data_IF_697192380627
#
_entry.id   IF_697192380627
#
_cell.length_a   1.000
_cell.length_b   1.000
_cell.length_c   1.000
_cell.angle_alpha   90.00
_cell.angle_beta   90.00
_cell.angle_gamma   90.00
#
_symmetry.space_group_name_H-M   'P 1'
#
loop_
_entity.id
_entity.type
_entity.pdbx_description
1 polymer ?
#
# COMPACT_ATOMS: atom_id res chain seq x y z
N UNK A 1 37.31 -23.24 8.61
CA UNK A 1 37.58 -22.02 9.80
C UNK A 1 36.99 -21.15 9.56
N UNK A 2 36.24 -20.66 10.25
CA UNK A 2 35.28 -19.77 10.61
C UNK A 2 35.96 -18.68 10.76
N UNK A 3 35.56 -17.52 10.60
CA UNK A 3 36.46 -16.08 11.03
C UNK A 3 35.86 -15.36 11.68
N UNK A 4 35.70 -15.97 13.26
CA UNK A 4 35.05 -14.97 14.44
C UNK A 4 34.91 -13.38 14.08
N UNK A 5 36.29 -13.01 13.81
CA UNK A 5 36.23 -11.59 13.71
C UNK A 5 35.36 -10.47 12.37
N UNK A 6 34.71 -11.22 11.90
CA UNK A 6 33.73 -10.73 11.02
C UNK A 6 32.60 -10.81 11.79
N UNK A 7 32.00 -11.67 12.39
CA UNK A 7 30.50 -11.68 13.78
C UNK A 7 30.80 -10.74 14.57
N UNK A 8 31.80 -10.32 14.84
CA UNK A 8 32.49 -9.65 16.72
C UNK A 8 32.05 -8.61 16.10
N UNK A 9 32.54 -7.73 14.55
CA UNK A 9 32.68 -6.67 13.91
C UNK A 9 30.68 -6.24 13.40
N UNK A 10 30.02 -7.52 12.88
CA UNK A 10 28.89 -7.05 12.86
C UNK A 10 27.44 -7.64 13.82
N UNK A 11 27.97 -8.27 15.11
CA UNK A 11 26.97 -8.42 16.10
C UNK A 11 27.81 -8.69 17.29
N UNK A 12 29.26 -8.26 17.37
CA UNK A 12 29.72 -8.07 18.87
C UNK A 12 29.75 -6.84 19.23
N UNK A 13 29.40 -5.31 18.72
CA UNK A 13 29.76 -4.12 19.22
C UNK A 13 28.77 -3.78 20.23
N UNK A 14 29.52 -3.63 21.37
CA UNK A 14 29.60 -3.04 22.44
C UNK A 14 29.64 -1.50 22.47
N UNK A 15 28.91 -1.19 23.70
CA UNK A 15 28.50 0.18 23.87
C UNK A 15 29.74 1.24 24.06
N UNK A 16 30.58 0.58 24.42
CA UNK A 16 32.45 0.82 24.26
C UNK A 16 33.12 1.28 23.49
N UNK A 17 32.42 0.05 22.39
CA UNK A 17 33.54 0.21 21.07
C UNK A 17 32.17 1.42 20.23
N UNK A 18 31.39 1.25 20.44
CA UNK A 18 30.73 2.60 19.43
C UNK A 18 30.91 3.77 20.00
N UNK A 19 31.58 4.13 21.42
CA UNK A 19 31.70 5.16 21.85
C UNK A 19 32.71 5.79 21.11
N UNK A 20 33.87 4.60 21.27
CA UNK A 20 34.98 5.14 20.91
C UNK A 20 35.17 5.39 19.13
N UNK A 21 34.32 5.22 18.40
CA UNK A 21 34.22 5.55 16.86
C UNK A 21 33.47 6.47 17.04
N UNK A 22 32.31 6.75 17.70
CA UNK A 22 32.03 8.35 18.10
C UNK A 22 32.82 9.03 18.26
N UNK A 23 33.90 9.38 19.25
CA UNK A 23 34.87 10.08 19.39
C UNK A 23 36.01 9.98 18.21
N UNK A 24 36.27 9.07 17.31
CA UNK A 24 37.13 9.28 16.51
C UNK A 24 36.41 10.63 15.24
N UNK A 25 35.23 9.99 15.00
CA UNK A 25 34.25 10.95 14.30
C UNK A 25 34.46 12.20 14.57
N UNK A 26 34.27 12.30 16.20
CA UNK A 26 34.11 13.78 16.52
C UNK A 26 35.33 14.78 16.59
N UNK A 27 36.20 13.60 16.42
CA UNK A 27 37.98 14.24 16.22
C UNK A 27 37.77 14.89 15.38
N UNK A 28 37.92 14.10 13.72
CA UNK A 28 37.67 14.37 12.45
C UNK A 28 36.51 15.71 11.95
N UNK A 29 35.98 15.48 12.83
CA UNK A 29 34.51 16.23 11.89
C UNK A 29 34.38 17.29 13.21
N UNK A 30 34.90 17.12 14.69
CA UNK A 30 34.01 17.93 15.31
C UNK A 30 32.75 17.66 15.95
N UNK A 31 32.97 17.87 17.57
CA UNK A 31 31.17 17.67 17.87
C UNK A 31 30.51 18.81 17.82
N UNK A 32 30.95 20.48 17.11
CA UNK A 32 29.76 21.01 16.57
C UNK A 32 29.00 20.61 15.39
N UNK A 33 29.94 19.65 14.31
CA UNK A 33 29.31 19.52 12.94
C UNK A 33 28.56 18.42 13.17
N UNK A 34 28.15 17.55 13.86
CA UNK A 34 27.12 16.15 14.07
C UNK A 34 25.88 16.98 14.12
N UNK A 35 25.64 17.67 15.30
CA UNK A 35 24.32 18.47 15.63
C UNK A 35 24.42 19.42 14.21
N UNK A 36 25.11 20.44 13.85
CA UNK A 36 24.64 21.33 12.52
C UNK A 36 24.04 20.62 11.57
N UNK A 37 24.76 19.24 11.00
CA UNK A 37 24.31 18.72 9.84
C UNK A 37 22.66 18.18 10.15
N UNK A 38 22.63 17.37 11.39
CA UNK A 38 20.93 16.97 11.92
C UNK A 38 20.23 18.29 11.77
N UNK A 39 20.57 19.37 12.26
CA UNK A 39 19.57 20.74 11.89
C UNK A 39 19.34 20.97 10.78
N UNK A 40 20.30 21.23 9.72
CA UNK A 40 20.13 21.23 8.52
C UNK A 40 19.06 20.41 8.09
N UNK A 41 19.87 18.97 8.17
CA UNK A 41 18.62 17.85 7.12
C UNK A 41 17.34 18.04 8.01
N UNK A 42 17.41 18.39 9.22
CA UNK A 42 16.15 18.38 10.01
C UNK A 42 14.90 19.93 9.40
N UNK A 43 15.62 20.50 9.32
CA UNK A 43 14.80 21.57 8.35
C UNK A 43 14.72 20.88 6.85
N UNK A 44 15.58 20.73 6.27
CA UNK A 44 14.96 20.21 4.60
C UNK A 44 13.93 18.75 4.60
N UNK A 45 14.11 17.81 5.44
CA UNK A 45 13.43 17.06 5.90
C UNK A 45 11.56 17.74 5.85
N UNK A 46 11.48 18.57 7.05
CA UNK A 46 10.66 19.47 7.23
C UNK A 46 9.92 20.13 5.79
N UNK A 47 10.70 20.50 5.39
CA UNK A 47 10.03 21.32 4.20
C UNK A 47 9.93 20.76 2.91
N UNK A 48 10.61 19.27 2.87
CA UNK A 48 10.05 18.78 1.87
C UNK A 48 8.96 18.37 2.36
N UNK A 49 8.34 17.59 3.52
CA UNK A 49 6.97 16.90 4.37
C UNK A 49 5.94 18.12 3.88
N UNK A 50 6.28 18.84 3.86
CA UNK A 50 5.35 20.74 3.77
C UNK A 50 5.09 20.50 2.55
N UNK A 51 5.94 20.91 1.42
CA UNK A 51 5.42 20.53 0.14
C UNK A 51 4.78 19.10 -0.24
N UNK A 52 4.94 18.15 0.35
CA UNK A 52 4.32 16.95 -0.01
C UNK A 52 3.11 16.93 0.90
N UNK A 53 2.47 17.56 1.43
CA UNK A 53 1.46 17.34 2.52
C UNK A 53 0.83 18.91 1.27
N UNK A 54 1.25 19.81 0.81
CA UNK A 54 0.42 20.40 0.46
C UNK A 54 0.14 20.09 -1.38
N UNK A 55 1.40 19.37 -1.75
CA UNK A 55 1.11 18.76 -2.76
C UNK A 55 -0.54 17.58 -3.11
N UNK A 56 -0.46 16.89 -2.09
CA UNK A 56 -1.51 16.02 -1.71
C UNK A 56 -2.70 16.39 -1.68
N UNK A 57 -2.62 17.53 -1.02
CA UNK A 57 -4.09 18.26 -0.70
C UNK A 57 -4.63 19.04 -1.89
N UNK A 58 -3.44 19.53 -2.94
CA UNK A 58 -3.53 19.94 -4.35
C UNK A 58 -4.61 18.68 -5.29
N UNK A 59 -3.72 17.78 -5.09
CA UNK A 59 -4.12 16.68 -6.27
C UNK A 59 -4.97 16.40 -5.03
N UNK A 60 -5.92 16.25 -4.54
CA UNK A 60 -6.84 15.33 -3.79
C UNK A 60 -7.79 16.60 -3.90
N UNK A 61 -8.05 18.36 -4.01
CA UNK A 61 -8.79 18.87 -4.84
C UNK A 61 -9.14 18.93 -5.68
N UNK A 62 -8.15 18.48 -6.56
CA UNK A 62 -8.29 18.54 -8.23
C UNK A 62 -8.70 16.89 -8.73
N UNK A 63 -8.66 16.04 -7.50
CA UNK A 63 -9.42 14.32 -7.89
C UNK A 63 -11.00 14.81 -7.81
N UNK A 64 -11.15 15.50 -6.36
CA UNK A 64 -12.62 15.97 -6.21
C UNK A 64 -13.26 16.53 -7.21
N UNK A 65 -12.46 17.72 -7.67
CA UNK A 65 -13.44 18.75 -9.11
C UNK A 65 -13.54 17.89 -10.68
N UNK A 66 -12.18 16.96 -10.64
CA UNK A 66 -12.26 15.75 -11.62
C UNK A 66 -13.03 14.66 -11.69
N UNK A 67 -13.75 14.34 -10.44
CA UNK A 67 -14.71 13.23 -10.36
C UNK A 67 -16.01 13.28 -11.08
N UNK A 68 -16.20 14.45 -10.64
CA UNK A 68 -17.67 14.95 -11.22
C UNK A 68 -17.89 15.04 -12.78
N UNK A 69 -16.92 15.99 -13.47
CA UNK A 69 -17.10 15.62 -15.38
C UNK A 69 -16.74 13.64 -15.67
N UNK A 70 -15.82 12.84 -14.93
CA UNK A 70 -15.15 11.91 -14.68
C UNK A 70 -16.47 10.84 -14.78
N UNK A 71 -17.46 10.57 -13.54
CA UNK A 71 -18.30 9.93 -13.87
C UNK A 71 -19.19 9.73 -14.73
N UNK A 72 -19.44 11.09 -15.08
CA UNK A 72 -20.57 11.70 -16.13
C UNK A 72 -20.27 10.95 -17.43
N UNK A 73 -18.79 10.87 -17.75
CA UNK A 73 -18.03 10.20 -19.05
C UNK A 73 -18.31 8.57 -18.76
N UNK A 74 -17.96 7.92 -17.67
CA UNK A 74 -18.09 6.86 -17.34
C UNK A 74 -19.65 6.53 -17.51
N UNK A 75 -20.66 7.17 -16.83
CA UNK A 75 -21.62 6.85 -16.99
C UNK A 75 -22.35 6.51 -18.17
N UNK A 76 -22.26 7.90 -19.24
CA UNK A 76 -22.31 7.59 -20.79
C UNK A 76 -22.35 6.84 -21.50
N UNK A 77 -20.49 6.42 -20.72
CA UNK A 77 -20.51 5.26 -22.09
C UNK A 77 -20.55 3.81 -21.57
N UNK A 78 -21.44 3.49 -20.35
CA UNK A 78 -21.76 2.09 -19.85
C UNK A 78 -23.04 2.48 -20.33
N UNK A 79 -24.29 3.27 -20.39
CA UNK A 79 -25.47 3.10 -20.82
C UNK A 79 -25.58 3.54 -22.25
N UNK A 80 -24.41 3.96 -22.68
CA UNK A 80 -23.56 3.42 -24.05
C UNK A 80 -23.49 1.53 -24.64
N UNK A 81 -22.72 1.33 -23.98
CA UNK A 81 -22.54 0.27 -23.80
C UNK A 81 -23.39 -0.96 -24.01
N UNK A 82 -24.15 -0.85 -22.80
CA UNK A 82 -25.28 -1.63 -22.59
C UNK A 82 -26.64 -1.59 -23.71
N UNK A 83 -26.64 0.08 -23.88
CA UNK A 83 -27.57 0.18 -25.52
C UNK A 83 -26.92 -0.85 -26.81
N UNK A 84 -25.82 -0.90 -26.62
CA UNK A 84 -25.13 -1.44 -28.10
C UNK A 84 -25.21 -3.22 -27.56
N UNK A 85 -25.20 -3.60 -26.74
CA UNK A 85 -25.23 -5.42 -26.21
C UNK A 85 -26.56 -5.93 -26.28
N UNK A 86 -27.26 -4.74 -26.31
CA UNK A 86 -29.20 -5.30 -26.23
C UNK A 86 -29.64 -4.96 -27.96
N UNK A 87 -28.77 -4.37 -28.31
CA UNK A 87 -29.37 -4.06 -29.97
C UNK A 87 -28.41 -5.37 -30.75
N UNK A 88 -27.36 -5.51 -30.17
CA UNK A 88 -26.31 -7.07 -30.54
C UNK A 88 -26.98 -8.59 -30.28
N UNK A 89 -28.12 -8.46 -29.76
CA UNK A 89 -28.75 -9.60 -29.44
C UNK A 89 -29.75 -10.34 -30.12
N UNK A 90 -29.28 -10.22 -31.78
CA UNK A 90 -29.92 -10.98 -32.86
C UNK A 90 -28.67 -12.03 -33.44
N UNK A 91 -28.86 -12.67 -32.45
CA UNK A 91 -28.82 -14.22 -32.64
C UNK A 91 -29.47 -15.33 -32.06
N UNK A 92 -30.69 -15.22 -32.17
CA UNK A 92 -32.11 -16.27 -31.53
C UNK A 92 -32.60 -17.05 -32.78
N UNK A 93 -31.42 -17.76 -33.93
CA UNK A 93 -31.77 -18.61 -34.76
C UNK A 93 -30.54 -19.53 -34.77
N UNK A 94 -30.13 -20.40 -33.91
CA UNK A 94 -30.03 -21.63 -33.87
C UNK A 94 -29.94 -22.42 -32.71
N UNK A 95 -31.51 -23.25 -32.60
CA UNK A 95 -31.63 -23.98 -31.50
C UNK A 95 -31.32 -25.63 -32.45
N UNK A 96 -30.86 -26.45 -31.25
CA UNK A 96 -31.13 -27.99 -31.83
C UNK A 96 -29.84 -28.51 -32.50
N UNK A 97 -28.83 -29.10 -31.49
CA UNK A 97 -28.75 -31.09 -30.94
C UNK A 97 -28.14 -30.80 -29.53
N UNK A 98 -28.72 -32.05 -28.36
CA UNK A 98 -29.14 -32.79 -27.73
C UNK A 98 -28.11 -33.87 -27.60
N UNK A 99 -28.27 -34.84 -26.38
CA UNK A 99 -27.24 -35.62 -25.98
C UNK A 99 -25.92 -35.62 -25.34
N UNK A 100 -25.72 -36.25 -24.32
CA UNK A 100 -26.49 -36.93 -23.31
C UNK A 100 -25.76 -37.20 -22.43
N UNK A 101 -26.54 -37.53 -21.18
CA UNK A 101 -25.56 -38.28 -20.05
C UNK A 101 -24.78 -39.15 -19.80
N UNK A 102 -23.80 -38.96 -19.09
CA UNK A 102 -22.97 -40.21 -18.20
C UNK A 102 -22.67 -39.41 -16.85
N UNK A 103 -22.93 -39.96 -15.57
CA UNK A 103 -21.99 -40.03 -14.04
C UNK A 103 -21.33 -40.78 -14.45
N UNK A 104 -19.90 -40.94 -14.20
CA UNK A 104 -19.24 -41.69 -13.64
C UNK A 104 -18.41 -41.23 -12.50
N UNK A 105 -17.78 -41.48 -11.18
CA UNK A 105 -16.94 -41.09 -10.54
C UNK A 105 -15.82 -42.51 -10.28
N UNK A 106 -14.66 -42.16 -10.51
CA UNK A 106 -13.45 -42.98 -9.95
C UNK A 106 -12.42 -42.68 -10.37
N UNK A 107 -11.86 -41.42 -9.37
CA UNK A 107 -10.47 -41.87 -8.68
C UNK A 107 -9.58 -43.06 -9.37
N UNK A 108 -8.36 -42.14 -9.40
CA UNK A 108 -7.37 -42.78 -8.82
C UNK A 108 -6.24 -41.75 -10.07
N UNK A 109 -5.11 -41.52 -8.79
CA UNK A 109 -3.35 -41.58 -9.17
C UNK A 109 -3.09 -40.43 -9.92
N UNK A 110 -2.34 -39.98 -9.24
CA UNK A 110 -0.45 -39.25 -8.96
C UNK A 110 -0.60 -38.54 -10.86
N UNK A 111 -0.59 -37.38 -10.64
CA UNK A 111 1.32 -36.44 -10.76
C UNK A 111 1.17 -35.35 -10.46
N UNK A 112 1.87 -34.89 -9.23
CA UNK A 112 2.56 -33.88 -8.96
C UNK A 112 2.27 -32.43 -9.83
N UNK A 113 1.88 -31.49 -9.30
CA UNK A 113 1.99 -30.24 -9.66
C UNK A 113 1.86 -29.03 -8.36
N UNK A 114 2.77 -28.46 -7.77
CA UNK A 114 2.50 -27.38 -7.05
C UNK A 114 2.25 -26.31 -7.92
N UNK A 115 0.91 -25.17 -7.03
CA UNK A 115 1.53 -24.38 -6.62
C UNK A 115 0.59 -23.85 -5.43
N UNK A 116 1.33 -22.32 -4.92
CA UNK A 116 0.95 -22.03 -3.30
C UNK A 116 -0.52 -21.66 -3.06
N UNK A 117 -1.20 -21.94 -1.87
CA UNK A 117 -2.15 -21.00 -1.47
C UNK A 117 -1.20 -19.91 -0.40
N UNK A 118 -1.61 -18.72 -1.06
CA UNK A 118 -1.94 -17.47 -0.36
C UNK A 118 -2.59 -16.93 -0.06
N UNK A 119 -3.10 -17.18 1.09
CA UNK A 119 -4.36 -17.49 2.31
C UNK A 119 -4.08 -16.05 3.19
N UNK A 120 -4.61 -14.67 2.78
CA UNK A 120 -5.47 -14.11 3.87
C UNK A 120 -4.89 -13.12 5.15
N UNK A 121 -5.12 -12.08 4.28
CA UNK A 121 -5.24 -11.10 5.55
C UNK A 121 -5.66 -11.22 6.91
N UNK A 122 -4.29 -10.52 7.43
CA UNK A 122 -4.62 -10.08 9.00
C UNK A 122 -3.61 -8.44 8.73
N UNK A 123 -4.29 -7.58 8.41
CA UNK A 123 -4.53 -6.53 8.87
C UNK A 123 -5.68 -5.65 9.31
N UNK A 124 -5.97 -6.05 10.45
CA UNK A 124 -6.49 -5.45 11.74
C UNK A 124 -6.05 -4.15 11.71
N UNK A 125 -6.34 -3.16 11.49
CA UNK A 125 -6.42 -1.55 11.99
C UNK A 125 -7.24 -1.65 11.99
N UNK A 126 -7.93 -1.71 13.13
CA UNK A 126 -9.24 -0.93 13.58
C UNK A 126 -8.73 0.70 13.41
N UNK A 127 -9.05 1.37 13.14
CA UNK A 127 -9.20 2.66 13.48
C UNK A 127 -10.32 3.25 14.33
N UNK A 128 -10.64 3.25 15.10
CA UNK A 128 -11.57 3.82 16.29
C UNK A 128 -11.55 5.01 15.82
N UNK A 129 -13.06 5.19 15.24
CA UNK A 129 -13.66 6.82 15.09
C UNK A 129 -14.39 6.61 16.04
N UNK A 130 -13.82 7.53 17.52
CA UNK A 130 -14.34 8.07 18.67
C UNK A 130 -15.07 9.46 17.97
N UNK A 131 -15.99 9.64 17.19
CA UNK A 131 -16.60 11.02 17.36
C UNK A 131 -18.36 10.66 17.52
N UNK A 132 -18.73 11.64 18.69
CA UNK A 132 -20.87 11.77 18.90
C UNK A 132 -20.27 10.82 20.29
N UNK A 133 -20.65 11.38 21.46
CA UNK A 133 -21.72 13.30 21.54
C UNK A 133 -20.82 14.01 22.50
N UNK A 134 -21.13 15.02 22.49
CA UNK A 134 -21.46 15.74 24.07
C UNK A 134 -22.22 16.98 23.59
N UNK A 135 -23.45 16.89 23.96
CA UNK A 135 -24.31 18.11 23.57
C UNK A 135 -24.44 19.52 24.64
N UNK A 136 -25.06 20.32 24.10
CA UNK A 136 -25.08 21.90 24.11
C UNK A 136 -25.58 21.37 25.70
N UNK A 137 -24.99 21.98 27.01
CA UNK A 137 -25.21 23.05 27.44
C UNK A 137 -24.05 24.06 28.28
N UNK A 138 -24.78 25.27 28.14
CA UNK A 138 -23.95 26.12 29.62
C UNK A 138 -22.58 27.26 28.87
N UNK A 139 -23.52 28.74 28.70
CA UNK A 139 -23.25 29.45 29.19
C UNK A 139 -24.23 31.16 28.70
N UNK A 140 -25.29 31.46 29.43
CA UNK A 140 -24.45 32.55 30.73
C UNK A 140 -24.56 34.24 29.89
#
# INVERSE_FOLDING_TARGET
>A
MHLPGLFILLFGISGGEIFIILLLILLFFGPKKIPEIARAMGKGINEIKKVQRDINAEINRYSDELETPVKQVKEDIEGFREGLNKAADINDIESSEKDDKFKQQEQSASDEELPYPYNQASSDDEIDNEVNEEDDKNNN
#
